data_IF_007058232839
#
_entry.id   IF_007058232839
#
_cell.length_a   1.000
_cell.length_b   1.000
_cell.length_c   1.000
_cell.angle_alpha   90.00
_cell.angle_beta   90.00
_cell.angle_gamma   90.00
#
_symmetry.space_group_name_H-M   'P 1'
#
loop_
_entity.id
_entity.type
_entity.pdbx_description
1 polymer ?
#
# COMPACT_ATOMS: atom_id res chain seq x y z
N UNK A 1 -93.69 6.75 -11.36
CA UNK A 1 -92.32 6.89 -10.99
C UNK A 1 -91.05 5.76 -10.85
N UNK A 2 -90.35 5.72 -11.63
CA UNK A 2 -89.64 4.32 -11.88
C UNK A 2 -88.00 4.18 -10.63
N UNK A 3 -88.71 3.39 -9.88
CA UNK A 3 -87.46 2.51 -9.17
C UNK A 3 -86.79 2.73 -9.79
N UNK A 4 -85.31 3.54 -9.41
CA UNK A 4 -83.37 2.86 -10.74
C UNK A 4 -83.69 1.91 -9.63
N UNK A 5 -83.10 0.43 -10.10
CA UNK A 5 -82.94 -0.71 -9.52
C UNK A 5 -81.26 -0.04 -8.84
N UNK A 6 -81.03 0.47 -7.84
CA UNK A 6 -79.40 0.51 -7.55
C UNK A 6 -78.83 -0.70 -8.06
N UNK A 7 -78.05 -1.13 -8.89
CA UNK A 7 -77.36 -2.34 -9.37
C UNK A 7 -76.29 -2.14 -8.64
N UNK A 8 -76.50 -2.87 -6.95
CA UNK A 8 -75.09 -3.23 -6.43
C UNK A 8 -74.37 -3.99 -6.52
N UNK A 9 -73.42 -3.74 -6.39
CA UNK A 9 -72.39 -5.23 -6.40
C UNK A 9 -72.68 -5.90 -5.25
N UNK A 10 -73.11 -7.29 -6.07
CA UNK A 10 -73.64 -8.71 -4.93
C UNK A 10 -72.35 -8.89 -3.87
N UNK A 11 -71.21 -8.23 -3.87
CA UNK A 11 -69.87 -8.77 -2.94
C UNK A 11 -69.31 -7.49 -2.85
N UNK A 12 -67.87 -7.07 -2.44
CA UNK A 12 -67.09 -6.43 -2.10
C UNK A 12 -66.23 -6.07 -2.98
N UNK A 13 -66.07 -5.55 -3.55
CA UNK A 13 -65.12 -4.77 -4.86
C UNK A 13 -63.41 -4.52 -4.32
N UNK A 14 -62.74 -5.65 -4.15
CA UNK A 14 -61.67 -5.60 -3.57
C UNK A 14 -60.39 -4.69 -4.59
N UNK A 15 -59.49 -3.87 -4.47
CA UNK A 15 -59.12 -3.10 -5.69
C UNK A 15 -59.98 -2.82 -6.67
N UNK A 16 -61.40 -2.03 -6.35
CA UNK A 16 -61.79 -1.57 -7.34
C UNK A 16 -62.67 -0.97 -6.85
N UNK A 17 -63.31 -0.62 -7.90
CA UNK A 17 -64.71 0.73 -7.54
C UNK A 17 -65.87 -0.18 -8.26
N UNK A 18 -67.40 -0.28 -7.85
CA UNK A 18 -68.34 -1.16 -8.50
C UNK A 18 -68.86 -0.20 -9.22
N UNK A 19 -68.82 -0.39 -10.44
CA UNK A 19 -69.83 0.57 -11.53
C UNK A 19 -70.85 -0.68 -11.91
N UNK A 20 -72.34 -0.05 -11.97
CA UNK A 20 -73.83 -1.04 -12.47
C UNK A 20 -73.66 -2.27 -12.50
N UNK A 21 -73.14 -2.66 -11.30
CA UNK A 21 -73.06 -4.12 -10.74
C UNK A 21 -71.83 -4.90 -11.28
N UNK A 22 -70.89 -3.77 -12.02
CA UNK A 22 -69.40 -4.83 -12.31
C UNK A 22 -68.42 -4.33 -11.96
N UNK A 23 -67.54 -4.95 -10.95
CA UNK A 23 -66.13 -4.34 -10.67
C UNK A 23 -65.16 -4.19 -11.71
N UNK A 24 -65.12 -2.61 -11.59
CA UNK A 24 -64.13 -1.90 -12.08
C UNK A 24 -62.89 -1.65 -11.43
N UNK A 25 -61.78 -2.41 -12.22
CA UNK A 25 -60.72 -2.98 -11.25
C UNK A 25 -59.69 -1.15 -11.01
N UNK A 26 -59.46 -1.00 -10.26
CA UNK A 26 -58.33 0.37 -9.70
C UNK A 26 -57.00 0.24 -11.15
N UNK A 27 -56.31 0.94 -11.00
CA UNK A 27 -54.99 1.62 -11.99
C UNK A 27 -53.89 0.01 -11.57
N UNK A 28 -53.33 -0.41 -12.37
CA UNK A 28 -52.29 -1.62 -11.65
C UNK A 28 -52.90 -2.98 -11.27
N UNK A 29 -54.61 -2.80 -11.48
CA UNK A 29 -54.70 -4.34 -11.10
C UNK A 29 -55.58 -4.82 -11.85
N UNK A 30 -56.28 -6.11 -12.30
CA UNK A 30 -56.77 -6.62 -13.82
C UNK A 30 -57.61 -8.12 -12.97
N UNK A 31 -58.44 -8.60 -13.44
CA UNK A 31 -59.68 -9.51 -13.18
C UNK A 31 -58.67 -10.71 -13.56
N UNK A 32 -58.96 -11.51 -12.57
CA UNK A 32 -58.65 -13.35 -12.77
C UNK A 32 -58.97 -14.25 -13.69
N UNK A 33 -58.62 -14.58 -14.45
CA UNK A 33 -58.81 -15.89 -15.37
C UNK A 33 -60.26 -16.48 -14.54
N UNK A 34 -61.33 -16.48 -14.46
CA UNK A 34 -62.91 -16.84 -13.81
C UNK A 34 -63.31 -16.08 -12.96
N UNK A 35 -62.54 -15.34 -12.29
CA UNK A 35 -63.36 -14.51 -11.47
C UNK A 35 -63.29 -12.69 -11.49
N UNK A 36 -64.54 -12.24 -11.91
CA UNK A 36 -65.10 -10.89 -12.53
C UNK A 36 -65.60 -10.19 -11.11
N UNK A 37 -65.21 -10.50 -9.57
CA UNK A 37 -65.74 -10.30 -8.54
C UNK A 37 -64.07 -9.84 -7.85
N UNK A 38 -62.70 -9.90 -8.21
CA UNK A 38 -61.77 -9.47 -7.24
C UNK A 38 -60.91 -9.25 -8.39
N UNK A 39 -60.16 -8.39 -8.21
CA UNK A 39 -59.16 -7.21 -8.85
C UNK A 39 -57.56 -7.86 -8.17
N UNK A 40 -56.83 -8.63 -8.84
CA UNK A 40 -55.29 -8.87 -8.39
C UNK A 40 -54.80 -7.84 -9.45
N UNK A 41 -53.36 -7.65 -8.61
CA UNK A 41 -52.40 -6.60 -8.75
C UNK A 41 -51.49 -7.14 -10.11
N UNK A 42 -51.62 -6.58 -10.91
CA UNK A 42 -50.94 -6.93 -12.26
C UNK A 42 -49.54 -5.94 -12.25
N UNK A 43 -48.60 -6.78 -13.13
CA UNK A 43 -46.77 -6.13 -13.31
C UNK A 43 -46.75 -6.92 -14.74
N UNK A 44 -46.25 -6.01 -15.10
CA UNK A 44 -45.80 -6.07 -16.79
C UNK A 44 -44.26 -7.52 -16.66
N UNK A 45 -43.61 -7.49 -15.32
CA UNK A 45 -42.89 -8.41 -15.23
C UNK A 45 -42.95 -9.08 -13.80
N UNK A 46 -41.96 -10.39 -13.84
CA UNK A 46 -42.36 -10.91 -12.64
C UNK A 46 -41.47 -10.12 -11.54
N UNK A 47 -42.02 -10.30 -10.19
CA UNK A 47 -40.95 -10.07 -9.10
C UNK A 47 -40.46 -11.20 -8.48
N UNK A 48 -39.09 -10.99 -8.87
CA UNK A 48 -37.88 -11.96 -8.53
C UNK A 48 -38.02 -11.74 -6.99
N UNK A 49 -38.01 -12.74 -6.11
CA UNK A 49 -38.25 -12.67 -4.84
C UNK A 49 -38.90 -11.65 -3.83
N UNK A 50 -39.91 -11.20 -4.90
CA UNK A 50 -41.51 -10.51 -4.27
C UNK A 50 -42.30 -10.50 -4.47
N UNK A 51 -43.48 -9.78 -4.15
CA UNK A 51 -44.98 -9.95 -4.73
C UNK A 51 -45.76 -8.72 -5.19
N UNK A 52 -45.88 -9.24 -6.80
CA UNK A 52 -46.66 -7.39 -7.66
C UNK A 52 -47.57 -7.26 -6.22
N UNK A 53 -47.74 -5.97 -6.15
CA UNK A 53 -48.63 -4.90 -5.72
C UNK A 53 -49.04 -4.18 -6.62
N UNK A 54 -49.15 -4.23 -7.30
CA UNK A 54 -49.92 -3.26 -8.69
C UNK A 54 -49.14 -2.14 -9.20
N UNK A 55 -49.45 -1.51 -10.32
CA UNK A 55 -48.80 -0.60 -10.93
C UNK A 55 -47.31 -0.78 -11.33
N UNK A 56 -47.11 -1.65 -11.72
CA UNK A 56 -45.46 -2.07 -11.79
C UNK A 56 -44.30 -1.88 -11.11
N UNK A 57 -45.13 -2.25 -9.72
CA UNK A 57 -44.08 -2.13 -8.37
C UNK A 57 -44.12 -3.70 -7.37
N UNK A 58 -42.83 -3.86 -6.82
CA UNK A 58 -43.16 -4.98 -6.17
C UNK A 58 -42.96 -4.73 -4.72
N UNK A 59 -43.09 -5.69 -4.05
CA UNK A 59 -43.05 -5.61 -2.57
C UNK A 59 -42.00 -6.88 -1.93
N UNK A 60 -40.89 -6.77 -1.80
CA UNK A 60 -39.99 -7.41 -1.72
C UNK A 60 -40.21 -8.43 -0.44
N UNK A 61 -39.72 -9.98 -0.38
CA UNK A 61 -40.10 -10.52 0.58
C UNK A 61 -38.99 -10.31 1.85
N UNK A 62 -39.64 -10.60 3.14
CA UNK A 62 -38.42 -10.54 4.68
C UNK A 62 -37.25 -11.05 4.11
N UNK A 63 -36.60 -10.07 4.97
CA UNK A 63 -35.03 -10.01 4.42
C UNK A 63 -34.19 -9.26 3.08
N UNK A 64 -35.16 -8.77 1.92
CA UNK A 64 -35.05 -8.96 0.39
C UNK A 64 -35.58 -7.18 0.34
N UNK A 65 -34.30 -6.74 -0.59
CA UNK A 65 -34.49 -5.37 -0.92
C UNK A 65 -34.74 -5.26 -2.57
N UNK A 66 -35.25 -3.81 -2.67
CA UNK A 66 -35.43 -4.12 -4.14
C UNK A 66 -34.28 -3.49 -4.53
N UNK A 67 -33.01 -3.70 -5.69
CA UNK A 67 -31.98 -3.70 -6.25
C UNK A 67 -32.37 -3.09 -7.64
N UNK A 68 -33.01 -3.74 -8.46
CA UNK A 68 -33.59 -3.34 -9.90
C UNK A 68 -34.95 -3.52 -9.74
N UNK A 69 -35.63 -2.67 -10.48
CA UNK A 69 -36.78 -3.29 -11.40
C UNK A 69 -37.64 -4.15 -11.17
N UNK A 70 -38.33 -4.26 -10.72
CA UNK A 70 -38.68 -6.21 -10.57
C UNK A 70 -37.55 -7.61 -9.88
N UNK A 71 -36.70 -6.79 -9.51
CA UNK A 71 -35.58 -7.84 -8.82
C UNK A 71 -35.54 -7.43 -7.34
N UNK A 72 -35.51 -8.76 -6.27
CA UNK A 72 -35.36 -7.89 -4.88
C UNK A 72 -34.36 -9.22 -4.72
N UNK A 73 -33.31 -8.69 -4.09
CA UNK A 73 -31.70 -8.77 -3.59
C UNK A 73 -31.99 -9.23 -2.36
N UNK A 74 -31.59 -10.64 -1.85
CA UNK A 74 -31.52 -10.82 -0.03
C UNK A 74 -30.51 -10.13 0.30
N UNK A 75 -31.04 -9.42 1.52
CA UNK A 75 -29.86 -8.95 2.45
C UNK A 75 -29.05 -9.69 3.31
N UNK A 76 -27.47 -9.29 3.23
CA UNK A 76 -26.63 -9.80 3.85
C UNK A 76 -26.50 -8.53 5.21
N UNK A 77 -26.37 -9.33 6.62
CA UNK A 77 -26.05 -8.05 7.41
C UNK A 77 -24.26 -7.61 7.38
N UNK A 78 -23.81 -8.69 6.84
CA UNK A 78 -22.24 -8.55 6.57
C UNK A 78 -22.21 -8.78 5.29
N UNK A 79 -21.21 -8.07 4.60
CA UNK A 79 -20.90 -7.89 3.33
C UNK A 79 -19.93 -9.32 2.81
N UNK A 80 -20.20 -9.89 1.75
CA UNK A 80 -19.99 -11.00 1.36
C UNK A 80 -18.09 -10.71 0.85
N UNK A 81 -17.25 -10.85 1.28
CA UNK A 81 -16.05 -10.51 0.79
C UNK A 81 -15.53 -11.63 -0.25
N UNK A 82 -15.25 -11.12 -1.30
CA UNK A 82 -15.06 -12.30 -2.59
C UNK A 82 -16.27 -13.45 -3.03
N UNK A 83 -17.42 -12.73 -2.72
CA UNK A 83 -18.41 -13.28 -3.09
C UNK A 83 -19.66 -12.91 -3.01
N UNK A 84 -21.00 -13.25 -3.25
CA UNK A 84 -22.57 -12.56 -3.45
C UNK A 84 -23.36 -12.93 -2.37
N UNK A 85 -24.11 -12.40 -1.89
CA UNK A 85 -25.07 -13.01 -0.85
C UNK A 85 -26.47 -13.65 -1.91
N UNK A 86 -26.21 -15.03 -1.70
CA UNK A 86 -27.24 -15.81 -2.25
C UNK A 86 -28.99 -16.23 -1.81
N UNK A 87 -28.83 -16.41 -0.56
CA UNK A 87 -29.53 -16.31 0.37
C UNK A 87 -29.66 -14.97 1.72
N UNK A 88 -30.61 -14.95 2.36
CA UNK A 88 -30.42 -14.05 3.42
C UNK A 88 -29.56 -14.41 4.31
N UNK A 89 -28.90 -13.72 4.92
CA UNK A 89 -27.44 -13.73 5.76
C UNK A 89 -26.65 -14.60 5.18
N UNK A 90 -26.40 -15.02 3.96
CA UNK A 90 -26.18 -16.49 3.29
C UNK A 90 -25.43 -16.26 1.90
N UNK A 91 -23.49 -15.65 2.51
CA UNK A 91 -22.92 -15.83 1.52
C UNK A 91 -22.10 -17.07 0.50
N UNK A 92 -22.44 -17.09 -0.70
CA UNK A 92 -21.64 -18.04 -2.08
C UNK A 92 -20.46 -17.52 -2.42
N UNK A 93 -19.33 -18.12 -2.54
CA UNK A 93 -18.28 -17.65 -2.87
C UNK A 93 -18.35 -17.27 -4.83
N UNK A 94 -17.25 -16.87 -5.00
CA UNK A 94 -17.05 -16.72 -6.81
C UNK A 94 -16.36 -17.71 -6.68
N UNK A 95 -16.83 -17.94 -8.23
CA UNK A 95 -15.97 -18.68 -8.60
C UNK A 95 -14.22 -19.33 -8.46
N UNK A 96 -13.42 -20.31 -8.09
CA UNK A 96 -11.94 -20.24 -7.78
C UNK A 96 -11.85 -19.44 -6.11
N UNK A 97 -12.97 -19.35 -5.48
CA UNK A 97 -13.04 -18.92 -4.32
C UNK A 97 -13.57 -20.19 -3.19
N UNK A 98 -13.32 -20.55 -2.03
CA UNK A 98 -14.06 -20.67 -1.04
C UNK A 98 -14.15 -20.07 0.03
N UNK A 99 -15.30 -20.72 1.32
CA UNK A 99 -15.23 -20.16 2.42
C UNK A 99 -14.19 -19.99 3.12
N UNK A 100 -13.78 -18.96 3.98
CA UNK A 100 -12.90 -19.05 5.31
C UNK A 100 -13.14 -20.06 6.06
N UNK A 101 -12.30 -20.49 6.94
CA UNK A 101 -12.94 -21.23 8.34
C UNK A 101 -13.09 -20.61 9.31
N UNK A 102 -12.72 -19.16 9.20
CA UNK A 102 -12.81 -18.01 10.09
C UNK A 102 -13.91 -17.21 10.04
N UNK A 103 -14.69 -17.19 9.00
CA UNK A 103 -15.87 -16.27 8.80
C UNK A 103 -16.21 -17.01 7.30
N UNK A 104 -18.09 -16.60 7.84
CA UNK A 104 -18.87 -16.86 6.80
C UNK A 104 -18.97 -15.88 5.58
N UNK A 105 -18.86 -15.06 5.88
CA UNK A 105 -18.58 -13.89 4.93
C UNK A 105 -17.61 -13.84 3.71
N UNK A 106 -16.61 -14.09 4.28
CA UNK A 106 -15.42 -14.68 3.99
C UNK A 106 -14.77 -15.58 3.08
N UNK A 107 -14.78 -15.22 1.89
CA UNK A 107 -14.25 -16.47 0.68
C UNK A 107 -12.40 -15.96 -0.02
N UNK A 108 -11.74 -17.04 0.56
CA UNK A 108 -10.68 -17.01 0.65
C UNK A 108 -10.30 -17.50 -1.05
N UNK A 109 -9.24 -17.06 -1.56
CA UNK A 109 -9.10 -17.74 -2.90
C UNK A 109 -8.39 -18.88 -2.97
N UNK A 110 -8.60 -20.09 -4.36
CA UNK A 110 -8.22 -21.79 -4.27
C UNK A 110 -7.37 -21.27 -4.83
N UNK A 111 -5.95 -22.18 -4.85
CA UNK A 111 -4.78 -22.19 -5.15
C UNK A 111 -4.62 -23.26 -5.56
N UNK A 112 -4.57 -24.28 -6.89
CA UNK A 112 -4.38 -25.39 -7.40
C UNK A 112 -4.96 -26.31 -6.23
N UNK A 113 -4.79 -27.62 -6.05
CA UNK A 113 -5.03 -29.00 -5.40
C UNK A 113 -4.48 -28.68 -3.89
N UNK A 114 -3.09 -28.28 -3.96
CA UNK A 114 -2.26 -28.47 -2.99
C UNK A 114 -2.31 -26.89 -2.03
N UNK A 115 -2.79 -26.07 -2.40
CA UNK A 115 -2.74 -24.45 -2.11
C UNK A 115 -0.90 -24.24 -2.50
N UNK A 116 -0.44 -22.89 -1.80
CA UNK A 116 0.62 -22.49 -2.26
C UNK A 116 1.26 -22.83 -0.93
N UNK A 117 2.65 -23.24 -1.16
CA UNK A 117 3.27 -23.96 -0.71
C UNK A 117 4.83 -23.05 -0.36
N UNK A 118 5.00 -22.40 0.82
CA UNK A 118 5.61 -21.04 1.24
C UNK A 118 5.00 -19.89 0.79
N UNK A 119 3.76 -19.70 0.11
CA UNK A 119 3.43 -18.23 -0.71
C UNK A 119 1.91 -18.82 0.41
N UNK A 120 1.48 -17.41 -0.23
CA UNK A 120 -0.24 -17.07 -0.10
C UNK A 120 -1.05 -16.82 -0.91
N UNK A 121 -1.78 -17.44 -1.40
CA UNK A 121 -3.07 -17.49 -2.83
C UNK A 121 -3.79 -16.25 -2.06
N UNK A 122 -3.03 -15.58 -3.44
CA UNK A 122 -3.78 -13.92 -3.60
C UNK A 122 -4.69 -13.43 -4.57
N UNK A 123 -5.44 -14.33 -5.64
CA UNK A 123 -5.99 -14.91 -6.37
C UNK A 123 -6.22 -16.40 -6.74
N UNK A 124 -7.27 -16.56 -7.02
CA UNK A 124 -7.52 -17.94 -7.80
C UNK A 124 -6.19 -18.19 -8.96
N UNK A 125 -5.72 -19.68 -7.99
CA UNK A 125 -4.97 -19.86 -9.04
C UNK A 125 -3.12 -19.19 -8.99
N UNK A 126 -3.57 -18.16 -8.47
CA UNK A 126 -2.24 -17.19 -8.34
C UNK A 126 -1.94 -17.50 -6.45
N UNK A 127 -0.14 -18.00 -6.56
CA UNK A 127 0.63 -17.74 -5.26
C UNK A 127 1.90 -16.52 -5.43
N UNK A 128 1.59 -15.67 -4.06
CA UNK A 128 2.22 -14.71 -4.23
C UNK A 128 3.29 -15.26 -3.01
N UNK A 129 5.01 -15.59 -3.04
CA UNK A 129 5.79 -16.20 -2.54
C UNK A 129 5.98 -15.31 -1.57
N UNK A 130 6.37 -16.16 -0.31
CA UNK A 130 6.71 -15.43 0.83
C UNK A 130 8.28 -14.89 0.90
N UNK A 131 8.65 -13.82 1.73
CA UNK A 131 10.11 -13.28 1.31
C UNK A 131 11.08 -14.83 1.61
N UNK A 132 11.95 -14.39 0.55
CA UNK A 132 13.17 -15.28 0.00
C UNK A 132 12.63 -16.47 -0.50
N UNK A 133 11.60 -16.42 -0.99
CA UNK A 133 10.71 -17.70 -1.18
C UNK A 133 10.80 -16.91 -3.04
N UNK A 134 10.85 -17.67 -3.91
CA UNK A 134 10.61 -17.09 -5.42
C UNK A 134 9.78 -18.49 -6.06
N UNK A 135 8.71 -18.56 -7.22
CA UNK A 135 8.59 -18.95 -7.72
C UNK A 135 9.16 -20.35 -8.22
N UNK A 136 8.51 -21.79 -8.55
CA UNK A 136 9.40 -22.87 -9.12
C UNK A 136 9.08 -22.43 -10.43
N UNK A 137 10.06 -23.27 -11.62
CA UNK A 137 9.61 -23.34 -12.47
C UNK A 137 8.62 -23.83 -13.59
N UNK A 138 8.48 -25.07 -12.76
CA UNK A 138 7.51 -26.26 -12.86
C UNK A 138 6.42 -26.14 -12.21
N UNK A 139 6.22 -25.71 -11.36
CA UNK A 139 5.05 -25.37 -10.39
C UNK A 139 4.85 -24.18 -9.73
N UNK A 140 3.78 -23.61 -10.50
CA UNK A 140 3.34 -22.45 -10.14
C UNK A 140 3.11 -22.03 -8.44
N UNK A 141 2.41 -23.12 -7.83
CA UNK A 141 1.95 -22.93 -6.31
C UNK A 141 3.21 -23.77 -5.42
N UNK A 142 4.28 -23.90 -6.05
CA UNK A 142 5.34 -24.09 -5.09
C UNK A 142 6.45 -23.09 -4.95
N UNK A 143 6.41 -22.19 -3.79
CA UNK A 143 7.80 -21.52 -3.90
C UNK A 143 8.95 -22.09 -3.30
N UNK A 144 10.25 -21.81 -3.68
CA UNK A 144 11.08 -22.66 -3.58
C UNK A 144 11.74 -21.31 -2.60
N UNK A 145 12.64 -22.03 -1.37
CA UNK A 145 13.53 -21.18 -0.97
C UNK A 145 15.20 -21.07 -2.40
N UNK A 146 14.96 -19.97 -2.72
CA UNK A 146 16.52 -20.05 -3.74
C UNK A 146 17.89 -20.02 -2.40
N UNK A 147 18.21 -20.89 -2.26
CA UNK A 147 19.80 -20.76 -1.87
C UNK A 147 20.70 -19.70 -2.60
N UNK A 148 20.34 -19.67 -3.84
CA UNK A 148 21.20 -18.43 -4.55
C UNK A 148 21.18 -17.26 -4.23
N UNK A 149 20.04 -16.83 -3.48
CA UNK A 149 19.98 -15.91 -2.33
C UNK A 149 20.44 -15.62 -1.23
N UNK A 150 20.77 -16.46 -0.76
CA UNK A 150 21.93 -16.43 0.18
C UNK A 150 23.36 -16.77 0.16
N UNK A 151 23.57 -17.35 -1.10
CA UNK A 151 25.12 -17.68 -1.17
C UNK A 151 25.80 -16.31 -2.80
N UNK A 152 24.56 -15.66 -3.06
CA UNK A 152 24.78 -14.24 -4.28
C UNK A 152 24.47 -13.08 -3.42
N UNK A 153 25.85 -12.19 -2.75
CA UNK A 153 25.28 -11.10 -2.27
C UNK A 153 24.78 -10.06 -3.34
N UNK A 154 23.54 -10.08 -2.60
CA UNK A 154 22.25 -8.68 -3.26
C UNK A 154 23.03 -7.80 -3.87
N UNK A 155 23.33 -7.84 -5.21
CA UNK A 155 23.09 -7.05 -5.53
C UNK A 155 21.97 -6.19 -5.74
N UNK A 156 21.66 -5.49 -5.09
CA UNK A 156 20.40 -4.66 -5.02
C UNK A 156 20.03 -4.08 -3.59
N UNK A 157 19.74 -3.35 -3.34
CA UNK A 157 19.38 -2.30 -2.12
C UNK A 157 19.28 -2.31 -0.40
N UNK A 158 21.19 -3.02 -0.63
CA UNK A 158 21.51 -2.74 0.81
C UNK A 158 23.54 -1.75 0.91
N UNK A 159 23.86 -1.90 -0.23
CA UNK A 159 24.66 -1.17 -0.23
C UNK A 159 25.17 0.46 0.00
N UNK A 160 24.08 0.98 0.37
CA UNK A 160 23.88 2.66 0.46
C UNK A 160 24.23 2.71 1.85
N UNK A 161 23.66 2.10 2.43
CA UNK A 161 23.27 2.42 4.21
C UNK A 161 24.89 2.07 4.78
N UNK A 162 25.39 1.00 4.36
CA UNK A 162 27.27 0.79 5.28
C UNK A 162 28.21 1.97 4.48
N UNK A 163 27.74 1.85 3.44
CA UNK A 163 28.65 3.38 2.35
C UNK A 163 28.81 4.63 3.39
N UNK A 164 27.27 5.06 3.66
CA UNK A 164 26.88 6.27 4.45
C UNK A 164 27.62 6.53 5.83
N UNK A 165 27.05 5.13 6.56
CA UNK A 165 28.01 5.34 8.36
C UNK A 165 29.10 5.53 7.98
N UNK A 166 30.07 4.64 7.07
CA UNK A 166 31.62 4.26 7.58
C UNK A 166 31.77 5.66 6.89
N UNK A 167 32.03 6.32 5.99
CA UNK A 167 32.32 7.50 4.84
C UNK A 167 32.27 8.29 6.97
N UNK A 168 30.93 8.57 7.25
CA UNK A 168 30.92 9.60 8.37
C UNK A 168 31.89 9.77 9.52
N UNK A 169 32.25 8.31 9.66
CA UNK A 169 32.61 7.86 10.71
C UNK A 169 34.15 7.73 10.80
N UNK A 170 34.52 7.15 9.63
CA UNK A 170 35.87 7.44 9.20
C UNK A 170 37.15 8.81 8.54
N UNK A 171 36.64 9.55 7.94
CA UNK A 171 36.79 10.61 7.61
C UNK A 171 37.21 11.45 8.55
N UNK A 172 36.12 12.08 9.67
CA UNK A 172 36.86 12.47 10.95
C UNK A 172 38.13 12.03 11.83
N UNK A 173 37.68 10.56 11.71
CA UNK A 173 39.01 9.95 12.77
C UNK A 173 40.58 9.80 11.64
N UNK A 174 40.23 10.00 10.67
CA UNK A 174 41.25 10.23 9.73
C UNK A 174 41.90 11.87 10.28
N UNK A 175 40.94 12.37 9.72
CA UNK A 175 41.70 14.27 10.13
C UNK A 175 41.93 14.16 11.86
N UNK A 176 41.39 13.56 12.50
CA UNK A 176 41.44 13.41 13.66
C UNK A 176 43.45 13.35 14.16
N UNK A 177 43.54 12.17 13.45
CA UNK A 177 44.86 11.40 13.41
C UNK A 177 45.76 12.24 13.11
N UNK A 178 45.59 12.93 11.72
CA UNK A 178 46.95 13.73 11.35
C UNK A 178 46.90 14.67 11.81
N UNK A 179 46.08 15.50 12.47
CA UNK A 179 46.21 16.90 13.28
C UNK A 179 46.89 16.26 14.31
N UNK A 180 46.49 14.91 15.15
CA UNK A 180 47.02 14.53 16.26
C UNK A 180 48.66 14.59 16.07
N UNK A 181 49.02 13.70 15.01
CA UNK A 181 50.41 13.56 14.39
C UNK A 181 51.32 14.81 13.83
N UNK A 182 50.39 15.60 13.40
CA UNK A 182 51.20 17.32 13.05
C UNK A 182 51.58 18.16 14.35
N UNK A 183 50.27 18.10 15.15
CA UNK A 183 50.53 18.37 16.63
C UNK A 183 52.43 17.98 17.10
N UNK A 184 52.03 16.28 17.16
CA UNK A 184 53.34 16.08 17.43
C UNK A 184 54.52 16.08 16.93
N UNK A 185 54.36 16.14 15.78
CA UNK A 185 55.62 16.80 15.13
C UNK A 185 55.96 17.81 15.05
N UNK A 186 55.15 18.78 15.51
CA UNK A 186 55.83 20.38 15.59
C UNK A 186 56.10 20.26 16.93
N UNK A 187 55.42 19.87 18.06
CA UNK A 187 55.99 19.45 19.48
C UNK A 187 57.25 18.68 19.49
N UNK A 188 57.77 17.64 18.85
CA UNK A 188 58.88 17.21 18.25
C UNK A 188 60.28 18.40 18.20
N UNK A 189 59.42 18.85 17.04
CA UNK A 189 60.51 20.12 16.11
C UNK A 189 60.61 21.09 17.34
N UNK A 190 59.88 21.72 18.01
CA UNK A 190 59.86 22.46 19.18
C UNK A 190 60.84 22.04 20.22
N UNK A 191 60.31 21.03 20.60
CA UNK A 191 61.47 20.19 21.64
C UNK A 191 63.11 19.94 21.17
N UNK A 192 62.79 19.45 19.78
CA UNK A 192 64.09 19.76 19.44
C UNK A 192 64.86 21.27 19.10
N UNK A 193 64.31 22.07 18.58
CA UNK A 193 64.39 23.39 18.66
C UNK A 193 65.36 24.08 19.87
N UNK A 194 64.46 23.77 21.20
CA UNK A 194 64.93 23.82 22.58
C UNK A 194 66.14 23.33 22.51
N UNK A 195 66.34 22.10 22.45
CA UNK A 195 67.53 21.44 22.73
C UNK A 195 68.69 22.17 21.92
N UNK A 196 68.67 23.02 20.99
CA UNK A 196 69.53 23.92 20.38
C UNK A 196 69.38 25.04 21.30
N UNK A 197 68.33 25.81 22.17
CA UNK A 197 68.37 26.70 22.86
C UNK A 197 68.82 26.94 23.89
N UNK A 198 69.54 25.68 24.39
CA UNK A 198 70.58 25.56 25.50
C UNK A 198 71.54 26.17 25.19
N UNK A 199 71.72 27.66 25.00
CA UNK A 199 72.53 28.60 25.09
C UNK A 199 72.63 29.13 26.36
N UNK A 200 73.30 29.51 27.52
CA UNK A 200 73.15 29.45 29.00
C UNK A 200 72.34 31.11 29.00
N UNK A 201 71.95 31.13 30.29
CA UNK A 201 71.61 32.67 31.33
C UNK A 201 72.47 32.99 31.34
N UNK A 202 73.36 33.76 30.63
CA UNK A 202 74.37 35.06 31.23
C UNK A 202 74.21 37.05 30.75
N UNK A 203 73.24 37.53 30.93
CA UNK A 203 73.61 38.52 31.63
C UNK A 203 72.96 38.80 32.92
N UNK A 204 74.06 39.67 33.80
CA UNK A 204 74.68 40.52 34.14
C UNK A 204 76.07 40.60 34.39
N UNK A 205 76.99 40.81 33.50
CA UNK A 205 77.88 41.37 34.42
C UNK A 205 78.97 41.95 33.03
N UNK A 206 79.07 43.34 32.36
CA UNK A 206 79.75 43.80 32.03
C UNK A 206 80.79 43.38 30.81
N UNK A 207 80.61 43.71 29.50
CA UNK A 207 81.58 44.61 28.68
C UNK A 207 81.46 44.58 27.27
N UNK A 208 80.93 45.18 26.40
CA UNK A 208 80.53 45.82 25.07
C UNK A 208 81.76 45.08 24.34
N UNK A 209 81.77 44.71 23.37
CA UNK A 209 83.07 45.04 21.89
C UNK A 209 82.36 45.01 20.55
N UNK A 210 81.82 45.91 19.81
CA UNK A 210 81.69 46.35 18.50
C UNK A 210 82.77 45.72 17.53
N UNK A 211 83.06 44.87 16.74
CA UNK A 211 83.66 44.65 15.33
C UNK A 211 83.25 44.49 14.19
N UNK A 212 83.24 45.43 13.31
CA UNK A 212 82.48 44.96 11.79
C UNK A 212 83.87 44.83 10.89
N UNK A 213 83.67 44.42 9.78
CA UNK A 213 84.30 42.96 8.67
C UNK A 213 85.56 43.74 8.23
N UNK A 214 86.24 42.46 7.23
CA UNK A 214 87.24 42.57 6.63
C UNK A 214 87.40 41.18 5.55
N UNK A 215 88.14 40.67 4.62
CA UNK A 215 87.18 40.48 3.44
C UNK A 215 88.03 39.32 2.73
N UNK A 216 87.78 38.92 1.60
CA UNK A 216 88.49 38.21 0.70
C UNK A 216 88.59 36.52 1.13
N UNK A 217 87.55 35.65 0.89
CA UNK A 217 87.62 34.42 -0.51
C UNK A 217 86.61 34.38 -0.87
N UNK A 218 86.70 34.62 -2.49
CA UNK A 218 85.80 34.63 -3.16
C UNK A 218 85.96 32.62 -3.49
N UNK A 219 85.23 32.02 -4.08
CA UNK A 219 84.42 32.26 -4.98
C UNK A 219 83.40 30.63 -4.95
N UNK A 220 81.98 30.57 -5.43
CA UNK A 220 81.52 29.79 -6.65
C UNK A 220 80.06 30.67 -7.13
N UNK A 221 80.15 31.47 -8.10
CA UNK A 221 79.09 31.96 -9.08
C UNK A 221 77.72 30.95 -8.87
N UNK A 222 76.78 32.03 -8.87
CA UNK A 222 75.75 32.16 -9.62
C UNK A 222 75.26 30.98 -10.56
N UNK A 223 73.87 31.24 -10.67
CA UNK A 223 72.54 31.31 -11.18
C UNK A 223 71.48 32.02 -11.04
N UNK A 224 71.06 33.33 -11.30
CA UNK A 224 69.53 33.83 -11.31
C UNK A 224 68.83 33.35 -12.00
N UNK A 225 67.88 33.16 -11.98
CA UNK A 225 66.36 33.37 -13.05
C UNK A 225 65.30 34.24 -11.56
N UNK A 226 65.05 35.94 -12.03
CA UNK A 226 63.96 36.85 -11.25
C UNK A 226 62.33 35.61 -11.96
N UNK A 227 61.29 36.30 -11.46
CA UNK A 227 60.59 37.11 -11.19
C UNK A 227 59.15 37.51 -10.35
N UNK A 228 59.17 38.30 -9.94
CA UNK A 228 57.48 38.45 -9.24
C UNK A 228 56.66 38.71 -9.65
N UNK A 229 55.27 38.44 -8.98
CA UNK A 229 53.83 38.69 -9.25
C UNK A 229 53.72 40.22 -9.36
N UNK A 230 52.69 40.32 -11.00
CA UNK A 230 51.23 41.19 -11.08
C UNK A 230 50.96 40.91 -12.50
N UNK A 231 49.14 41.17 -11.80
CA UNK A 231 48.40 40.78 -12.63
C UNK A 231 48.38 41.95 -13.94
N UNK A 232 47.55 41.42 -15.27
CA UNK A 232 46.44 41.73 -15.53
C UNK A 232 46.56 41.15 -17.64
#
# INVERSE_FOLDING_TARGET
>A
MARELQIECERECRNGKCEQGECRCDEGFRHSPGNLQNCEPFCEQICESGRCIGNNRCECFEQYELVEPFVCAPICETDCVNGFCSAPNHCQCHEGYRKSNESDSECRPVCGDTDCTNGVCVAPNECSCLDGYYPDEDNMFLCLLDAKAILLPREGSERDYYKMSYMHYFIPVIACVSLILAILIIKMIVRNRQKNYHVGKLESKENCVYFMPNPDSKTDELTKLNLPVETI
#
